data_IF_648768503243
#
_entry.id   IF_648768503243
#
_cell.length_a   1.000
_cell.length_b   1.000
_cell.length_c   1.000
_cell.angle_alpha   90.00
_cell.angle_beta   90.00
_cell.angle_gamma   90.00
#
_symmetry.space_group_name_H-M   'P 1'
#
loop_
_entity.id
_entity.type
_entity.pdbx_description
1 polymer ?
#
# COMPACT_ATOMS: atom_id res chain seq x y z
N UNK A 1 -23.65 -11.71 0.54
CA UNK A 1 -23.02 -12.11 -0.53
C UNK A 1 -22.44 -11.68 -1.74
N UNK A 2 -21.06 -11.79 -2.04
CA UNK A 2 -20.44 -11.25 -2.82
C UNK A 2 -21.04 -12.12 -4.07
N UNK A 3 -20.76 -11.28 -5.32
CA UNK A 3 -21.22 -11.43 -6.86
C UNK A 3 -19.55 -12.75 -7.77
N UNK A 4 -20.02 -13.84 -8.31
CA UNK A 4 -18.48 -14.34 -8.52
C UNK A 4 -17.94 -13.22 -9.72
N UNK A 5 -16.85 -13.00 -10.10
CA UNK A 5 -16.23 -12.71 -11.08
C UNK A 5 -16.76 -13.22 -12.34
N UNK A 6 -17.33 -14.30 -12.80
CA UNK A 6 -17.82 -14.65 -14.11
C UNK A 6 -19.39 -13.53 -14.38
N UNK A 7 -19.96 -13.32 -12.83
CA UNK A 7 -21.34 -12.73 -12.98
C UNK A 7 -21.00 -11.42 -13.09
N UNK A 8 -20.18 -10.18 -12.57
CA UNK A 8 -19.70 -9.04 -12.87
C UNK A 8 -19.62 -9.57 -14.54
N UNK A 9 -18.43 -9.85 -14.70
CA UNK A 9 -17.94 -10.10 -15.93
C UNK A 9 -19.51 -9.86 -16.68
N UNK A 10 -20.21 -10.55 -17.11
CA UNK A 10 -21.52 -10.95 -18.05
C UNK A 10 -22.41 -9.68 -17.71
N UNK A 11 -22.67 -9.13 -16.77
CA UNK A 11 -23.38 -8.17 -15.91
C UNK A 11 -22.75 -6.98 -17.47
N UNK A 12 -21.44 -6.60 -17.05
CA UNK A 12 -21.01 -5.48 -17.30
C UNK A 12 -20.16 -5.76 -19.46
N UNK A 13 -20.64 -6.86 -19.33
CA UNK A 13 -20.22 -7.03 -20.80
C UNK A 13 -18.64 -7.06 -21.01
N UNK A 14 -17.69 -7.82 -19.94
CA UNK A 14 -16.67 -7.30 -19.46
C UNK A 14 -16.17 -8.72 -19.73
N UNK A 15 -14.53 -8.90 -19.88
CA UNK A 15 -13.97 -10.19 -19.55
C UNK A 15 -13.61 -10.56 -17.63
N UNK A 16 -13.74 -11.73 -17.35
CA UNK A 16 -13.83 -11.71 -16.43
C UNK A 16 -11.87 -11.70 -15.88
N UNK A 17 -11.19 -11.39 -16.18
CA UNK A 17 -9.80 -11.10 -16.49
C UNK A 17 -9.48 -9.57 -16.17
N UNK A 18 -10.56 -8.92 -17.13
CA UNK A 18 -10.58 -7.37 -16.93
C UNK A 18 -11.31 -6.88 -15.82
N UNK A 19 -11.86 -7.74 -15.32
CA UNK A 19 -13.04 -7.72 -13.66
C UNK A 19 -11.86 -7.64 -13.29
N UNK A 20 -10.92 -8.42 -13.09
CA UNK A 20 -10.20 -9.09 -12.14
C UNK A 20 -9.47 -7.79 -11.49
N UNK A 21 -8.66 -6.74 -13.04
CA UNK A 21 -7.54 -5.96 -13.10
C UNK A 21 -8.35 -4.95 -12.54
N UNK A 22 -9.73 -4.46 -12.48
CA UNK A 22 -10.42 -3.16 -11.99
C UNK A 22 -10.69 -3.08 -11.08
N UNK A 23 -10.68 -4.17 -10.45
CA UNK A 23 -11.02 -4.63 -8.81
C UNK A 23 -9.92 -4.65 -8.04
N UNK A 24 -8.62 -5.20 -8.55
CA UNK A 24 -7.31 -4.94 -8.38
C UNK A 24 -6.38 -3.56 -7.81
N UNK A 25 -7.01 -2.85 -8.96
CA UNK A 25 -6.37 -1.46 -9.43
C UNK A 25 -7.79 -0.54 -8.47
N UNK A 26 -9.15 -0.82 -8.47
CA UNK A 26 -9.64 -0.21 -7.31
C UNK A 26 -9.17 -0.22 -5.83
N UNK A 27 -8.55 -1.58 -5.90
CA UNK A 27 -8.31 -1.87 -4.15
C UNK A 27 -6.89 -0.71 -3.77
N UNK A 28 -6.30 -0.56 -4.89
CA UNK A 28 -4.83 0.30 -4.82
C UNK A 28 -5.27 1.45 -4.79
N UNK A 29 -6.40 1.90 -5.55
CA UNK A 29 -6.58 3.52 -5.46
C UNK A 29 -7.50 4.17 -4.15
N UNK A 30 -8.04 3.20 -3.73
CA UNK A 30 -9.42 3.72 -3.01
C UNK A 30 -9.19 2.99 -1.83
N UNK A 31 -7.94 2.84 -1.39
CA UNK A 31 -7.60 2.34 0.22
C UNK A 31 -8.79 1.73 0.76
N UNK A 32 -8.66 0.09 -0.33
CA UNK A 32 -9.89 -1.11 0.06
C UNK A 32 -11.38 -0.64 -0.32
N UNK A 33 -12.08 -1.00 -1.48
CA UNK A 33 -13.06 -1.68 -1.28
C UNK A 33 -13.05 -2.90 -1.24
N UNK A 34 -13.72 -2.88 0.37
CA UNK A 34 -14.56 -4.49 1.15
C UNK A 34 -14.45 -5.48 -0.39
N UNK A 35 -13.36 -6.16 -0.72
CA UNK A 35 -13.88 -7.37 -0.97
C UNK A 35 -13.33 -8.06 0.20
N UNK A 36 -14.77 -9.13 0.67
CA UNK A 36 -14.32 -9.41 1.27
C UNK A 36 -13.25 -11.11 1.14
N UNK A 37 -12.52 -10.97 2.14
CA UNK A 37 -11.25 -11.86 1.48
C UNK A 37 -11.81 -13.58 2.43
N UNK A 38 -12.38 -14.04 1.15
CA UNK A 38 -13.24 -15.40 1.94
C UNK A 38 -12.22 -16.53 1.25
N UNK A 39 -12.13 -17.37 2.29
CA UNK A 39 -11.67 -18.68 1.75
C UNK A 39 -12.13 -19.08 0.54
N UNK A 40 -11.78 -19.84 -0.73
CA UNK A 40 -12.43 -20.27 -1.49
C UNK A 40 -13.06 -21.89 -0.95
N UNK A 41 -14.43 -21.95 -1.46
CA UNK A 41 -15.34 -23.27 -1.09
C UNK A 41 -14.99 -24.44 -1.25
N UNK A 42 -13.76 -24.38 -2.23
CA UNK A 42 -13.01 -25.33 -2.71
C UNK A 42 -12.18 -26.11 -1.48
N UNK A 43 -11.63 -27.53 -2.03
CA UNK A 43 -11.04 -28.00 -0.49
C UNK A 43 -9.44 -27.37 -0.58
N UNK A 44 -8.90 -27.00 0.80
CA UNK A 44 -8.11 -26.51 1.47
C UNK A 44 -6.94 -26.88 0.14
N UNK A 45 -5.93 -26.19 -0.51
CA UNK A 45 -4.94 -26.32 -1.62
C UNK A 45 -3.83 -26.89 -0.85
N UNK A 46 -3.44 -26.68 0.46
CA UNK A 46 -2.29 -27.21 1.23
C UNK A 46 -2.63 -27.05 2.67
N UNK A 47 -1.78 -28.47 3.50
CA UNK A 47 -2.12 -28.74 5.18
C UNK A 47 -1.82 -27.20 5.76
N UNK A 48 -0.88 -26.01 5.38
CA UNK A 48 -0.77 -24.86 5.47
C UNK A 48 -2.28 -24.00 6.11
N UNK A 49 -3.17 -23.86 5.18
CA UNK A 49 -4.34 -23.76 5.32
C UNK A 49 -5.30 -24.14 6.26
N UNK A 50 -4.95 -25.36 6.67
CA UNK A 50 -5.66 -26.27 7.26
C UNK A 50 -5.41 -25.76 8.80
N UNK A 51 -3.97 -25.36 9.43
CA UNK A 51 -3.22 -25.27 10.23
C UNK A 51 -3.72 -23.88 10.66
N UNK A 52 -3.31 -22.73 9.80
CA UNK A 52 -3.58 -20.94 9.38
C UNK A 52 -5.15 -20.79 9.08
N UNK A 53 -6.17 -21.45 9.58
CA UNK A 53 -7.64 -21.14 9.00
C UNK A 53 -7.95 -19.42 9.45
N UNK A 54 -7.24 -18.82 10.14
CA UNK A 54 -7.85 -17.20 10.29
C UNK A 54 -7.14 -16.45 9.87
N UNK A 55 -5.93 -16.36 8.56
CA UNK A 55 -5.58 -15.58 7.69
C UNK A 55 -5.78 -14.71 6.70
N UNK A 56 -7.41 -15.50 6.45
CA UNK A 56 -8.04 -14.61 5.47
C UNK A 56 -9.01 -13.33 6.71
N UNK A 57 -9.29 -13.76 7.54
CA UNK A 57 -9.45 -13.20 8.91
C UNK A 57 -9.03 -11.76 9.22
N UNK A 58 -7.71 -12.41 9.44
CA UNK A 58 -6.41 -11.18 9.79
C UNK A 58 -6.15 -10.11 8.64
N UNK A 59 -6.17 -10.37 7.31
CA UNK A 59 -5.97 -9.48 6.32
C UNK A 59 -7.42 -9.01 5.98
N UNK A 60 -8.44 -9.45 5.99
CA UNK A 60 -9.63 -8.78 6.08
C UNK A 60 -9.36 -7.62 7.02
N UNK A 61 -9.68 -7.62 8.28
CA UNK A 61 -8.97 -6.76 9.43
C UNK A 61 -8.34 -5.77 9.51
N UNK A 62 -7.35 -6.23 8.78
CA UNK A 62 -5.86 -5.36 8.26
C UNK A 62 -5.99 -5.01 7.46
N UNK A 63 -7.02 -4.86 6.25
CA UNK A 63 -7.43 -4.69 4.77
C UNK A 63 -6.42 -4.82 4.35
N UNK A 64 -5.50 -5.79 4.37
CA UNK A 64 -4.14 -6.45 3.26
C UNK A 64 -4.55 -6.00 2.11
N UNK A 65 -5.89 -6.55 1.76
CA UNK A 65 -6.31 -6.91 0.05
C UNK A 65 -6.24 -8.45 0.30
N UNK A 66 -7.44 -8.72 -1.15
CA UNK A 66 -7.99 -10.05 -1.13
C UNK A 66 -7.36 -11.31 -1.57
N UNK A 67 -5.99 -11.06 -2.17
CA UNK A 67 -5.30 -11.65 -2.94
C UNK A 67 -3.58 -11.90 -2.07
N UNK A 68 -3.50 -11.20 -0.65
CA UNK A 68 -2.40 -11.26 0.29
C UNK A 68 -2.55 -12.76 0.79
N UNK A 69 -3.49 -13.10 1.23
CA UNK A 69 -3.55 -14.75 2.09
C UNK A 69 -2.90 -15.46 0.89
N UNK A 70 -3.39 -15.26 -0.47
CA UNK A 70 -2.82 -16.44 -1.16
C UNK A 70 -1.14 -16.45 -1.36
N UNK A 71 -0.65 -14.85 -1.33
CA UNK A 71 0.64 -14.63 -1.68
C UNK A 71 1.37 -15.59 -0.42
N UNK A 72 0.38 -15.19 0.73
CA UNK A 72 0.87 -15.34 2.31
C UNK A 72 1.34 -17.31 2.08
N UNK A 73 0.11 -18.05 1.93
CA UNK A 73 0.01 -19.38 1.98
C UNK A 73 1.07 -19.57 0.59
N UNK A 74 1.35 -18.97 -0.73
CA UNK A 74 2.20 -20.07 -1.64
C UNK A 74 3.77 -19.45 -0.91
N UNK A 75 4.34 -18.59 -0.25
CA UNK A 75 5.57 -18.06 0.58
C UNK A 75 5.66 -19.20 1.54
N UNK A 76 4.75 -19.40 2.65
CA UNK A 76 4.77 -20.26 3.72
C UNK A 76 4.58 -21.56 3.14
N UNK A 77 4.28 -22.31 1.83
CA UNK A 77 4.50 -23.53 1.58
C UNK A 77 6.04 -23.72 0.73
N UNK A 78 6.43 -22.28 0.47
CA UNK A 78 7.82 -22.35 0.08
C UNK A 78 8.76 -22.09 0.92
N UNK A 79 8.36 -21.77 1.85
CA UNK A 79 9.53 -21.54 3.20
C UNK A 79 9.01 -23.38 4.19
N UNK A 80 8.26 -23.82 3.77
CA UNK A 80 8.04 -24.74 4.62
C UNK A 80 7.72 -25.11 6.29
N UNK A 81 7.67 -23.85 7.25
CA UNK A 81 7.58 -23.35 8.02
C UNK A 81 7.20 -21.54 8.26
N UNK A 82 6.28 -21.23 9.60
CA UNK A 82 6.76 -19.78 9.62
C UNK A 82 7.98 -19.49 10.05
N UNK A 83 8.97 -19.75 11.08
CA UNK A 83 10.10 -19.60 10.93
C UNK A 83 10.98 -19.27 10.10
N UNK A 84 11.17 -20.14 8.93
CA UNK A 84 11.90 -19.94 7.71
C UNK A 84 11.19 -18.93 6.71
N UNK A 85 10.04 -18.63 6.91
CA UNK A 85 9.27 -17.56 6.32
C UNK A 85 9.95 -16.43 7.31
N UNK A 86 9.54 -16.31 8.22
CA UNK A 86 10.08 -15.06 9.02
C UNK A 86 11.36 -14.87 8.70
N UNK A 87 12.39 -15.34 8.81
CA UNK A 87 13.70 -15.41 8.56
C UNK A 87 14.15 -15.10 7.05
N UNK A 88 13.41 -15.20 6.21
CA UNK A 88 13.21 -15.07 4.77
C UNK A 88 13.20 -13.79 4.90
N UNK A 89 12.22 -13.36 4.87
CA UNK A 89 12.01 -11.97 5.20
C UNK A 89 13.04 -11.09 5.87
N UNK A 90 13.26 -11.25 7.00
CA UNK A 90 13.93 -10.94 7.83
C UNK A 90 15.44 -10.29 6.74
N UNK A 91 15.74 -11.24 5.83
CA UNK A 91 16.97 -11.36 5.22
C UNK A 91 16.53 -10.34 3.88
N UNK A 92 15.30 -10.27 3.54
CA UNK A 92 14.81 -9.49 2.14
C UNK A 92 13.52 -8.47 2.49
N UNK A 93 13.82 -7.65 2.91
CA UNK A 93 13.04 -6.35 3.33
C UNK A 93 12.16 -5.99 2.44
N UNK A 94 12.95 -6.16 0.97
CA UNK A 94 12.20 -5.22 0.33
C UNK A 94 11.09 -6.31 -0.35
N UNK A 95 9.98 -7.32 0.01
CA UNK A 95 9.63 -8.21 -0.45
C UNK A 95 7.77 -7.56 -0.38
N UNK A 96 7.06 -8.10 -0.87
CA UNK A 96 5.63 -7.28 -0.99
C UNK A 96 5.34 -7.45 0.48
N UNK A 97 4.47 -5.99 0.45
CA UNK A 97 4.61 -5.11 1.91
C UNK A 97 3.31 -5.63 2.63
N UNK A 98 2.48 -6.27 1.68
CA UNK A 98 1.01 -6.53 2.48
C UNK A 98 1.58 -7.92 3.10
N UNK A 99 2.30 -9.01 2.14
CA UNK A 99 2.23 -10.56 2.91
C UNK A 99 3.17 -10.46 4.12
N UNK A 100 4.40 -9.24 4.09
CA UNK A 100 4.92 -8.94 5.26
C UNK A 100 3.89 -9.04 6.24
N UNK A 101 3.46 -7.88 6.72
CA UNK A 101 2.81 -7.40 6.76
C UNK A 101 1.66 -8.85 7.36
N UNK A 102 0.88 -9.55 6.94
CA UNK A 102 0.32 -10.57 6.80
C UNK A 102 1.37 -11.57 8.07
N UNK A 103 2.59 -12.07 7.23
CA UNK A 103 3.40 -13.02 8.32
C UNK A 103 3.64 -12.26 9.43
N UNK A 104 3.83 -11.19 9.69
CA UNK A 104 4.19 -10.23 11.02
C UNK A 104 2.79 -10.75 12.32
N UNK A 105 1.47 -10.54 11.02
CA UNK A 105 0.43 -10.58 12.51
C UNK A 105 -0.26 -12.03 12.71
N UNK A 106 0.66 -13.13 11.78
CA UNK A 106 0.43 -14.91 12.15
C UNK A 106 1.16 -15.04 13.25
N UNK A 107 2.59 -14.37 12.45
CA UNK A 107 3.45 -14.56 14.42
C UNK A 107 3.06 -13.80 15.12
N UNK A 108 2.63 -13.16 15.58
CA UNK A 108 1.78 -11.97 16.34
C UNK A 108 1.17 -12.79 17.30
N UNK A 109 0.30 -13.28 16.72
CA UNK A 109 -1.10 -14.19 16.61
C UNK A 109 -0.44 -15.44 17.66
N UNK A 110 0.52 -16.53 17.09
CA UNK A 110 1.23 -17.54 17.19
C UNK A 110 2.21 -17.38 18.61
N UNK A 111 3.06 -16.51 18.85
CA UNK A 111 3.87 -16.32 19.94
C UNK A 111 3.76 -15.34 20.77
N UNK A 112 2.65 -14.54 20.25
CA UNK A 112 2.51 -13.43 21.31
C UNK A 112 3.38 -11.80 21.48
N UNK A 113 4.69 -12.29 20.24
CA UNK A 113 5.36 -11.00 19.93
C UNK A 113 5.55 -10.58 18.51
N UNK A 114 6.12 -9.29 18.15
CA UNK A 114 6.17 -9.04 16.81
C UNK A 114 7.75 -9.27 16.36
N UNK A 115 7.57 -10.08 15.43
CA UNK A 115 9.36 -10.90 15.02
C UNK A 115 10.38 -9.40 14.05
N UNK A 116 9.13 -8.48 13.56
CA UNK A 116 9.63 -6.61 13.45
C UNK A 116 8.86 -5.69 13.96
N UNK A 117 9.47 -4.46 13.93
CA UNK A 117 8.20 -3.29 14.16
C UNK A 117 6.84 -3.64 13.12
N UNK A 118 5.59 -3.39 13.93
CA UNK A 118 4.27 -3.33 13.22
C UNK A 118 4.66 -2.00 11.82
N UNK A 119 4.39 -2.67 10.25
CA UNK A 119 4.15 -1.79 9.33
C UNK A 119 3.29 -0.94 9.87
N UNK A 120 3.56 0.50 10.35
CA UNK A 120 3.13 1.78 10.31
C UNK A 120 2.46 1.86 8.94
N UNK A 121 0.98 1.39 8.64
CA UNK A 121 0.43 1.63 7.63
C UNK A 121 0.05 3.44 8.38
N UNK A 122 0.73 4.28 6.90
CA UNK A 122 0.47 6.04 7.53
C UNK A 122 -1.20 5.98 7.80
N UNK A 123 -1.85 6.10 8.86
CA UNK A 123 -3.43 6.52 8.71
C UNK A 123 -3.44 7.88 9.48
N UNK A 124 -2.47 8.55 9.56
CA UNK A 124 -2.43 9.92 9.22
C UNK A 124 -3.26 10.74 7.76
N UNK A 125 -4.03 11.11 8.00
CA UNK A 125 -5.53 11.59 6.84
C UNK A 125 -4.32 13.39 6.44
N UNK A 126 -4.03 13.45 5.44
CA UNK A 126 -4.08 14.75 5.57
C UNK A 126 -5.18 15.83 5.44
N UNK A 127 -5.17 16.76 6.10
CA UNK A 127 -6.23 17.60 5.65
C UNK A 127 -6.13 19.00 4.58
N UNK A 128 -7.35 18.97 4.25
CA UNK A 128 -7.23 20.25 3.38
C UNK A 128 -6.93 21.54 4.28
N UNK A 129 -5.83 22.33 3.95
CA UNK A 129 -5.93 23.86 4.56
C UNK A 129 -7.64 24.72 4.73
N UNK A 130 -7.24 24.62 5.67
CA UNK A 130 -9.00 25.62 5.81
C UNK A 130 -9.24 26.81 4.82
N UNK A 131 -7.97 28.17 4.60
CA UNK A 131 -7.82 28.78 4.72
C UNK A 131 -7.73 28.89 2.82
N UNK A 132 -7.94 29.83 2.30
CA UNK A 132 -8.04 30.29 0.81
C UNK A 132 -6.37 30.22 -0.26
N UNK A 133 -6.27 30.33 -1.43
CA UNK A 133 -4.99 29.52 -1.91
C UNK A 133 -4.43 30.43 -1.81
N UNK A 134 -4.70 32.02 -2.19
CA UNK A 134 -4.14 33.42 -1.75
C UNK A 134 -4.03 33.91 -0.19
N UNK A 135 -4.31 32.94 1.06
CA UNK A 135 -4.01 33.38 2.34
C UNK A 135 -3.06 33.44 2.82
N UNK A 136 -1.97 34.30 3.41
CA UNK A 136 -0.28 34.33 4.03
C UNK A 136 -0.30 33.35 4.18
N UNK A 137 -1.12 32.76 4.94
CA UNK A 137 -0.59 31.57 5.69
C UNK A 137 -1.15 30.26 5.62
N UNK A 138 -1.52 30.21 3.74
CA UNK A 138 -1.60 29.01 3.14
C UNK A 138 -0.33 28.29 3.67
N UNK A 139 0.71 28.20 3.27
CA UNK A 139 1.90 27.62 2.87
C UNK A 139 1.94 27.01 4.98
N UNK A 140 1.83 27.79 5.78
CA UNK A 140 2.48 27.31 6.89
C UNK A 140 1.44 26.11 7.37
N UNK A 141 0.00 26.62 7.03
CA UNK A 141 -0.90 25.30 7.15
C UNK A 141 -1.03 24.36 6.26
N UNK A 142 -0.10 24.61 5.00
CA UNK A 142 -0.24 22.96 4.23
C UNK A 142 1.35 22.43 5.03
N UNK A 143 2.13 23.16 5.72
CA UNK A 143 3.53 22.37 6.28
C UNK A 143 2.60 21.45 7.68
N UNK A 144 1.68 22.13 7.92
CA UNK A 144 1.05 21.28 9.75
C UNK A 144 0.38 20.46 9.55
N UNK A 145 -0.24 20.35 7.80
CA UNK A 145 -1.04 19.26 7.48
C UNK A 145 -0.19 18.01 7.47
N UNK A 146 0.83 18.21 6.48
CA UNK A 146 2.19 17.41 6.03
C UNK A 146 2.50 16.80 7.37
N UNK A 147 2.75 17.66 8.01
CA UNK A 147 3.99 17.32 9.37
C UNK A 147 4.18 16.19 10.05
N UNK A 148 2.66 15.54 10.74
CA UNK A 148 2.49 14.30 10.83
C UNK A 148 3.17 12.87 10.08
N UNK A 149 2.23 13.09 8.95
CA UNK A 149 2.83 12.36 7.45
C UNK A 149 4.25 12.02 7.53
N UNK A 150 4.95 13.26 7.92
CA UNK A 150 6.29 13.28 6.90
C UNK A 150 7.35 13.01 8.31
N UNK A 151 6.67 13.41 9.34
CA UNK A 151 7.38 12.46 10.46
C UNK A 151 7.67 10.75 10.68
N UNK A 152 6.36 10.44 10.44
CA UNK A 152 6.01 9.00 10.22
C UNK A 152 7.31 8.47 8.75
N UNK A 153 7.52 9.20 8.11
CA UNK A 153 8.15 8.95 7.00
C UNK A 153 9.67 8.47 7.65
N UNK A 154 10.52 9.55 8.42
CA UNK A 154 11.47 10.26 9.01
C UNK A 154 11.58 8.98 9.98
N UNK A 155 10.49 8.47 10.31
CA UNK A 155 11.16 7.63 11.70
C UNK A 155 11.12 6.33 10.88
N UNK A 156 10.40 5.98 9.80
CA UNK A 156 10.56 4.81 9.29
C UNK A 156 11.59 4.62 8.50
N UNK A 157 12.38 5.72 7.98
CA UNK A 157 13.50 5.63 7.36
C UNK A 157 14.88 5.58 8.47
N UNK A 158 14.45 5.96 9.43
CA UNK A 158 15.24 5.71 10.79
C UNK A 158 15.12 4.12 10.82
N UNK A 159 14.20 3.50 11.15
CA UNK A 159 14.25 1.85 11.83
C UNK A 159 14.71 1.62 10.73
N UNK A 160 14.62 2.02 9.31
CA UNK A 160 15.82 0.96 7.81
C UNK A 160 17.23 1.35 8.10
N UNK A 161 17.37 2.58 9.17
CA UNK A 161 19.20 2.11 9.51
C UNK A 161 19.49 3.49 8.99
N UNK A 162 18.76 4.49 8.10
CA UNK A 162 19.67 5.50 7.47
C UNK A 162 19.44 6.77 8.80
N UNK A 163 20.60 7.35 8.79
CA UNK A 163 20.71 8.37 9.37
C UNK A 163 19.80 9.55 9.49
N UNK A 164 19.86 10.72 10.18
CA UNK A 164 18.70 11.83 9.83
C UNK A 164 19.29 12.80 9.00
N UNK A 165 20.40 13.28 8.88
CA UNK A 165 21.34 13.79 7.49
C UNK A 165 20.83 13.42 5.91
N UNK A 166 20.61 12.09 6.08
CA UNK A 166 20.36 11.39 4.97
C UNK A 166 19.11 11.12 4.62
N UNK A 167 18.23 10.87 5.22
CA UNK A 167 16.25 11.17 5.28
C UNK A 167 16.25 12.39 4.86
N UNK A 168 16.79 13.79 5.64
CA UNK A 168 16.61 15.16 4.91
C UNK A 168 17.06 15.24 3.62
N UNK A 169 18.13 14.67 3.59
CA UNK A 169 18.91 15.34 1.74
C UNK A 169 17.92 14.54 1.28
N UNK A 170 17.76 13.06 1.13
CA UNK A 170 16.74 12.51 -0.22
C UNK A 170 15.71 13.16 -0.07
N UNK A 171 14.74 13.55 1.18
CA UNK A 171 13.77 14.53 1.15
C UNK A 171 13.45 15.54 0.49
N UNK A 172 14.51 16.60 0.85
CA UNK A 172 14.94 18.02 0.01
C UNK A 172 15.05 17.79 -1.37
N UNK A 173 16.17 16.84 -1.98
CA UNK A 173 16.19 16.24 -3.09
C UNK A 173 15.19 15.87 -4.24
N UNK A 174 13.97 15.32 -3.21
CA UNK A 174 12.75 14.84 -3.86
C UNK A 174 12.08 15.80 -4.39
N UNK A 175 12.07 16.55 -3.13
CA UNK A 175 10.96 17.79 -3.17
C UNK A 175 11.30 18.64 -4.46
N UNK A 176 12.72 18.96 -4.18
CA UNK A 176 13.12 20.29 -5.33
C UNK A 176 12.90 19.34 -6.80
N UNK A 177 13.56 18.18 -7.18
CA UNK A 177 13.32 17.62 -8.54
C UNK A 177 11.57 17.27 -9.01
N UNK A 178 10.31 17.19 -7.92
CA UNK A 178 9.04 17.15 -8.26
C UNK A 178 8.71 18.96 -8.75
N UNK A 179 9.32 20.02 -7.77
CA UNK A 179 9.41 21.40 -8.30
C UNK A 179 10.13 21.41 -9.78
N UNK A 180 10.93 20.94 -9.93
CA UNK A 180 11.75 21.37 -11.49
C UNK A 180 11.30 20.78 -12.57
N UNK A 181 10.79 19.75 -12.33
CA UNK A 181 9.54 18.89 -13.50
C UNK A 181 8.44 19.58 -13.35
N UNK A 182 7.39 20.17 -12.46
CA UNK A 182 6.38 20.56 -12.61
C UNK A 182 6.72 22.07 -13.42
N UNK A 183 7.70 22.82 -13.07
CA UNK A 183 7.76 24.32 -13.82
C UNK A 183 7.89 23.61 -15.34
N UNK A 184 9.20 22.83 -16.27
CA UNK A 184 9.38 22.35 -17.24
C UNK A 184 8.17 21.92 -17.69
N UNK A 185 7.15 21.27 -17.28
CA UNK A 185 5.78 21.13 -17.47
C UNK A 185 4.84 22.48 -18.39
N UNK A 186 4.74 22.97 -17.34
CA UNK A 186 4.07 24.00 -17.28
C UNK A 186 4.67 24.77 -18.75
N UNK A 187 5.33 24.75 -18.47
CA UNK A 187 6.42 25.77 -19.86
C UNK A 187 6.21 25.26 -20.84
N UNK A 188 6.36 23.53 -21.22
CA UNK A 188 5.70 23.54 -22.14
C UNK A 188 4.10 23.48 -22.76
N UNK A 189 3.25 23.12 -21.73
CA UNK A 189 1.88 23.42 -21.93
C UNK A 189 1.52 25.01 -22.71
N UNK A 190 2.05 25.94 -22.10
CA UNK A 190 2.04 27.10 -22.32
C UNK A 190 2.94 27.23 -23.90
N UNK A 191 4.08 27.27 -24.20
CA UNK A 191 4.19 26.86 -25.65
C UNK A 191 3.65 25.98 -26.77
N UNK A 192 2.96 24.53 -26.27
CA UNK A 192 1.61 24.26 -27.18
C UNK A 192 0.48 24.91 -27.26
N UNK A 193 0.14 25.94 -26.18
CA UNK A 193 -1.55 26.66 -26.16
C UNK A 193 -1.08 28.12 -27.15
N UNK A 194 0.20 28.65 -27.06
CA UNK A 194 1.03 29.83 -27.84
C UNK A 194 0.63 29.13 -29.15
N UNK A 195 1.18 28.59 -29.39
CA UNK A 195 1.42 27.66 -30.80
C UNK A 195 0.04 27.53 -31.62
N UNK A 196 -1.18 26.83 -30.21
CA UNK A 196 -2.64 26.79 -31.05
C UNK A 196 -3.21 27.91 -31.49
N UNK A 197 -3.00 29.27 -30.45
CA UNK A 197 -3.52 30.06 -30.33
C UNK A 197 -2.52 31.25 -31.48
N UNK A 198 -1.49 30.69 -32.38
CA UNK A 198 -1.37 31.66 -33.60
C UNK A 198 -1.57 30.34 -34.92
N UNK A 199 -2.40 29.92 -34.87
CA UNK A 199 -2.98 29.15 -35.89
C UNK A 199 -4.30 29.36 -36.26
#
# INVERSE_FOLDING_TARGET
MGKRFADLAQEHGLSPTRVRQIIEKADLLVGGIVTKAEPSKASPRSDFMVDYPYVWNLAEMHRLGSVTPHHFFKELERAGSLERLVDKMKRLPGGARTTRELARLVWQKERGESPWPAMKRSSIAIVQPSCPADHPDRGLQCQLALEPTFQELVERAAESGWSEDEIAYALLELAGARLKSNSANRETERAIDRARATR
#
